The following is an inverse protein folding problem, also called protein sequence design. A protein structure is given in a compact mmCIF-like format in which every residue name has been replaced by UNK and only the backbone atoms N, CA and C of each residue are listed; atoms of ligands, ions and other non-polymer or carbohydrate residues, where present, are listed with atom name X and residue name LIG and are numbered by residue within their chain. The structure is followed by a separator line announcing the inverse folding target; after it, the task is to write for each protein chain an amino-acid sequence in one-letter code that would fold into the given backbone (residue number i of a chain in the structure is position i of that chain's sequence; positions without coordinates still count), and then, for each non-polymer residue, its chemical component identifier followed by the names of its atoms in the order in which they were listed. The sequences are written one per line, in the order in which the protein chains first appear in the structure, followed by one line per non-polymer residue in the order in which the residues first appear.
data_IF_028209614151
#
_entry.id   IF_028209614151
#
_cell.length_a   1.000
_cell.length_b   1.000
_cell.length_c   1.000
_cell.angle_alpha   90.00
_cell.angle_beta   90.00
_cell.angle_gamma   90.00
#
_symmetry.space_group_name_H-M   'P 1'
#
loop_
_entity.id
_entity.type
_entity.pdbx_description
1 polymer ?
#
# COMPACT_ATOMS: atom_id res chain seq x y z
N UNK A 1 -21.08 -9.99 5.56
CA UNK A 1 -20.84 -10.72 4.53
C UNK A 1 -20.22 -10.27 3.22
N UNK A 2 -20.31 -10.63 2.00
CA UNK A 2 -19.95 -9.79 1.04
C UNK A 2 -20.51 -8.35 0.64
N UNK A 3 -21.27 -8.05 0.90
CA UNK A 3 -22.08 -6.45 0.77
C UNK A 3 -21.90 -5.46 1.67
N UNK A 4 -22.04 -5.98 2.62
CA UNK A 4 -21.82 -5.19 4.20
C UNK A 4 -20.78 -5.90 4.87
N UNK A 5 -19.93 -4.90 5.33
CA UNK A 5 -18.80 -5.44 6.38
C UNK A 5 -19.01 -6.18 7.71
N UNK A 6 -18.70 -7.25 8.22
CA UNK A 6 -18.65 -7.82 9.37
C UNK A 6 -17.10 -8.18 9.93
N UNK A 7 -16.68 -7.83 11.07
CA UNK A 7 -15.73 -8.46 11.58
C UNK A 7 -15.32 -9.59 11.58
N UNK A 8 -16.72 -10.44 11.46
CA UNK A 8 -16.23 -11.99 11.00
C UNK A 8 -15.47 -11.90 9.95
N UNK A 9 -15.67 -11.44 8.44
CA UNK A 9 -15.60 -11.57 7.33
C UNK A 9 -13.54 -11.64 7.20
N UNK A 10 -13.27 -10.83 8.15
CA UNK A 10 -11.80 -11.16 8.12
C UNK A 10 -11.11 -12.10 8.39
N UNK A 11 -11.92 -13.31 8.76
CA UNK A 11 -11.64 -15.17 9.12
C UNK A 11 -11.80 -15.81 7.79
N UNK A 12 -12.46 -15.47 6.69
CA UNK A 12 -12.57 -15.75 5.65
C UNK A 12 -11.85 -15.11 4.67
N UNK A 13 -10.98 -16.20 4.03
CA UNK A 13 -9.35 -15.96 3.67
C UNK A 13 -9.89 -15.21 2.23
N UNK A 14 -11.21 -15.66 1.33
CA UNK A 14 -11.79 -15.17 0.20
C UNK A 14 -12.36 -13.94 -0.22
N UNK A 15 -12.87 -13.60 1.40
CA UNK A 15 -13.23 -11.99 1.80
C UNK A 15 -12.37 -10.98 2.10
N UNK A 16 -11.43 -11.73 2.97
CA UNK A 16 -10.01 -10.76 3.34
C UNK A 16 -9.40 -10.34 2.12
N UNK A 17 -8.70 -11.39 1.41
CA UNK A 17 -8.53 -10.89 -0.17
C UNK A 17 -9.09 -9.56 -1.00
N UNK A 18 -10.48 -9.87 -0.93
CA UNK A 18 -11.43 -9.10 -1.62
C UNK A 18 -11.34 -7.40 -0.81
N UNK A 19 -11.64 -7.89 -0.11
CA UNK A 19 -11.44 -6.69 0.74
C UNK A 19 -9.80 -5.96 0.72
N UNK A 20 -9.05 -6.42 0.85
CA UNK A 20 -7.79 -6.35 0.39
C UNK A 20 -7.29 -5.53 -0.69
N UNK A 21 -8.08 -6.21 -1.88
CA UNK A 21 -8.06 -5.77 -2.66
C UNK A 21 -8.35 -4.46 -3.31
N UNK A 22 -9.82 -4.25 -2.72
CA UNK A 22 -10.31 -3.09 -3.47
C UNK A 22 -9.76 -2.09 -2.69
N UNK A 23 -9.53 -2.45 -1.38
CA UNK A 23 -8.60 -1.11 -0.61
C UNK A 23 -7.58 -0.74 -1.47
N UNK A 24 -6.24 -1.75 -1.65
CA UNK A 24 -5.39 -1.55 -2.17
C UNK A 24 -5.51 -0.87 -3.57
N UNK A 25 -6.63 -0.94 -4.84
CA UNK A 25 -6.52 -0.21 -5.62
C UNK A 25 -7.35 1.00 -6.19
N UNK A 26 -8.36 1.21 -4.92
CA UNK A 26 -8.59 2.67 -4.40
C UNK A 26 -7.55 3.70 -3.67
N UNK A 27 -6.32 3.03 -3.24
CA UNK A 27 -5.05 3.67 -2.63
C UNK A 27 -4.19 3.95 -4.15
N UNK A 28 -4.23 2.85 -4.65
CA UNK A 28 -3.31 3.64 -5.90
C UNK A 28 -3.73 4.46 -7.22
N UNK A 29 -5.35 4.26 -6.83
CA UNK A 29 -6.36 5.53 -8.03
C UNK A 29 -5.76 6.61 -6.85
N UNK A 30 -5.77 6.48 -5.57
CA UNK A 30 -5.60 8.18 -5.18
C UNK A 30 -4.41 8.32 -5.26
N UNK A 31 -3.41 7.87 -5.27
CA UNK A 31 -2.24 8.00 -5.15
C UNK A 31 -1.25 7.93 -6.63
N UNK A 32 -2.09 8.25 -7.67
CA UNK A 32 -2.13 7.89 -9.37
C UNK A 32 -0.91 7.41 -9.27
N UNK A 33 -1.02 5.61 -9.19
CA UNK A 33 -0.23 4.22 -9.15
C UNK A 33 1.11 4.80 -8.65
N UNK A 34 1.14 5.58 -7.63
CA UNK A 34 2.17 5.29 -7.19
C UNK A 34 2.05 4.50 -5.74
N UNK A 35 2.93 3.28 -6.30
CA UNK A 35 3.01 2.29 -5.83
C UNK A 35 3.86 2.55 -3.98
N UNK A 36 4.53 2.71 -3.93
CA UNK A 36 4.88 3.66 -2.53
C UNK A 36 4.69 4.61 -1.72
N UNK A 37 3.40 5.31 -2.23
CA UNK A 37 2.57 5.63 -0.95
C UNK A 37 0.96 5.16 -0.87
N UNK A 38 0.94 4.47 -1.96
CA UNK A 38 -0.05 3.37 -2.03
C UNK A 38 -0.05 2.15 -0.87
N UNK A 39 1.23 1.76 -0.76
CA UNK A 39 1.66 0.77 0.13
C UNK A 39 1.64 1.30 1.61
N UNK A 40 2.31 2.67 1.95
CA UNK A 40 2.41 3.76 2.49
C UNK A 40 1.41 3.76 3.63
N UNK A 41 0.00 4.19 2.51
CA UNK A 41 -1.36 4.70 3.11
C UNK A 41 -2.06 3.16 3.63
N UNK A 42 -1.69 1.92 2.75
CA UNK A 42 -2.53 0.80 3.53
C UNK A 42 -1.58 0.43 4.56
N UNK A 43 -0.66 0.91 5.23
CA UNK A 43 0.09 0.00 7.05
C UNK A 43 -0.18 1.61 7.93
N UNK A 44 -0.01 2.97 6.93
CA UNK A 44 0.08 4.18 8.15
C UNK A 44 -1.16 4.85 8.01
N UNK A 45 -1.90 4.65 7.08
CA UNK A 45 -3.48 5.34 6.95
C UNK A 45 -3.17 6.18 6.03
N UNK A 46 -3.92 7.18 5.05
CA UNK A 46 -4.04 8.09 3.91
C UNK A 46 -3.54 9.91 4.79
N UNK A 47 -4.24 9.59 5.57
CA UNK A 47 -4.49 10.97 6.82
C UNK A 47 -2.86 11.18 6.76
N UNK A 48 -1.89 10.26 7.33
CA UNK A 48 -0.39 10.52 7.79
C UNK A 48 -0.04 10.88 5.97
N UNK A 49 0.06 9.90 5.50
CA UNK A 49 0.81 9.86 4.18
C UNK A 49 0.55 11.33 3.62
N UNK A 50 -0.91 12.05 3.32
CA UNK A 50 -1.33 13.13 2.86
C UNK A 50 -0.66 14.22 3.85
N UNK A 51 -0.25 14.09 4.85
CA UNK A 51 0.68 15.43 5.99
C UNK A 51 1.71 15.29 5.45
N UNK A 52 2.24 13.80 5.59
CA UNK A 52 4.06 14.04 5.08
C UNK A 52 3.82 14.66 3.50
N UNK A 53 3.28 14.35 2.46
CA UNK A 53 3.19 14.81 1.14
C UNK A 53 3.19 16.30 1.33
N UNK A 54 2.33 16.99 1.86
CA UNK A 54 2.02 18.41 2.08
C UNK A 54 3.37 18.80 2.59
N UNK A 55 3.84 18.43 3.81
CA UNK A 55 5.10 19.05 4.03
C UNK A 55 6.24 18.96 3.22
N UNK A 56 6.78 17.64 2.59
CA UNK A 56 7.52 18.03 1.43
C UNK A 56 7.37 19.05 0.30
N UNK A 57 5.76 19.40 -0.06
CA UNK A 57 5.65 20.03 -0.56
C UNK A 57 5.80 22.23 -0.36
N UNK A 58 5.81 21.77 1.11
CA UNK A 58 6.19 23.06 1.88
C UNK A 58 7.69 23.47 1.51
N UNK A 59 8.30 22.42 2.01
CA UNK A 59 9.76 22.63 2.02
C UNK A 59 10.66 22.57 0.21
N UNK A 60 9.41 22.67 -0.38
CA UNK A 60 9.76 22.21 -1.95
C UNK A 60 10.19 21.12 -2.50
N UNK A 61 10.31 20.18 -1.55
CA UNK A 61 10.94 18.92 -1.76
C UNK A 61 10.18 17.91 -2.69
N UNK A 62 10.63 17.08 -3.41
CA UNK A 62 10.33 15.62 -3.71
C UNK A 62 10.04 14.92 -2.93
N UNK A 63 8.71 14.54 -2.71
CA UNK A 63 8.36 13.16 -1.85
C UNK A 63 9.34 11.92 -2.03
N UNK A 64 9.48 11.48 -1.09
CA UNK A 64 10.45 10.07 -0.95
C UNK A 64 10.48 9.58 0.32
N UNK A 65 9.56 8.30 -0.06
CA UNK A 65 9.56 7.48 1.50
C UNK A 65 10.55 7.77 2.38
N UNK A 66 11.71 7.43 1.87
CA UNK A 66 12.86 7.37 3.00
C UNK A 66 13.25 8.51 3.51
N UNK A 67 12.69 10.04 2.92
CA UNK A 67 13.05 11.04 3.59
C UNK A 67 11.86 11.79 4.26
N UNK A 68 10.59 11.36 3.99
CA UNK A 68 9.62 12.11 4.74
C UNK A 68 8.79 11.08 4.96
N UNK A 69 8.64 9.34 4.94
CA UNK A 69 7.44 9.09 6.26
C UNK A 69 8.65 8.41 7.54
N UNK A 70 7.98 9.41 8.68
CA UNK A 70 8.84 9.25 9.85
C UNK A 70 8.99 7.76 10.47
N UNK A 71 7.78 7.43 10.71
CA UNK A 71 8.17 5.98 10.97
C UNK A 71 8.32 5.16 10.46
N UNK A 72 9.59 4.54 11.19
CA UNK A 72 10.52 3.33 10.74
C UNK A 72 9.58 2.22 10.59
N UNK A 73 8.30 1.61 11.06
CA UNK A 73 7.78 0.59 10.65
C UNK A 73 7.21 0.90 9.07
N UNK A 74 6.33 2.00 8.74
CA UNK A 74 5.86 2.05 7.52
C UNK A 74 6.93 2.08 6.44
N UNK A 75 8.23 3.09 6.61
CA UNK A 75 9.22 2.62 5.70
C UNK A 75 9.36 1.17 5.42
N UNK A 76 9.61 -0.03 6.76
CA UNK A 76 10.06 -0.91 6.46
C UNK A 76 9.13 -1.78 5.83
N UNK A 77 7.99 -1.63 5.95
CA UNK A 77 6.92 -2.27 5.48
C UNK A 77 6.79 -1.98 4.28
N UNK A 78 6.65 -1.01 3.09
CA UNK A 78 6.89 -0.78 2.25
C UNK A 78 8.20 -1.27 1.29
N UNK A 79 9.04 -1.80 1.65
CA UNK A 79 10.57 -1.94 1.41
C UNK A 79 9.78 -3.43 1.40
N UNK A 80 9.74 -3.95 2.18
CA UNK A 80 9.15 -5.79 2.74
C UNK A 80 8.14 -6.11 1.45
N UNK A 81 7.66 -5.74 1.52
CA UNK A 81 5.97 -5.45 0.15
C UNK A 81 6.53 -5.32 -1.37
N UNK A 82 7.40 -4.65 -1.53
CA UNK A 82 8.29 -4.31 -2.80
C UNK A 82 8.79 -5.38 -3.10
N UNK A 83 9.54 -5.94 -2.19
CA UNK A 83 10.75 -7.38 -2.03
C UNK A 83 9.72 -8.63 -2.47
N UNK A 84 8.83 -8.74 -1.54
CA UNK A 84 7.80 -9.96 -1.57
C UNK A 84 7.26 -9.91 -3.22
N UNK A 85 6.68 -8.90 -3.56
CA UNK A 85 6.21 -8.68 -5.15
C UNK A 85 7.11 -8.88 -6.06
N UNK A 86 8.23 -8.54 -5.69
CA UNK A 86 9.38 -8.80 -6.64
C UNK A 86 10.06 -10.59 -6.52
N UNK A 87 10.43 -11.09 -5.64
CA UNK A 87 9.73 -12.44 -5.40
C UNK A 87 9.02 -13.19 -5.88
N UNK A 88 7.69 -12.48 -5.89
CA UNK A 88 6.75 -13.53 -5.96
C UNK A 88 6.46 -13.54 -7.60
N UNK A 89 6.82 -12.03 -8.43
CA UNK A 89 6.92 -12.31 -9.74
C UNK A 89 8.29 -12.88 -9.95
N UNK A 90 8.86 -12.99 -9.93
CA UNK A 90 9.93 -13.93 -10.85
C UNK A 90 9.54 -15.43 -10.20
N UNK A 91 9.23 -15.50 -9.21
CA UNK A 91 8.97 -17.48 -8.81
C UNK A 91 7.64 -17.69 -10.04
N UNK A 92 7.02 -17.40 -9.83
CA UNK A 92 5.62 -17.07 -10.68
C UNK A 92 5.51 -16.87 -12.39
N UNK A 93 6.89 -16.37 -13.01
CA UNK A 93 6.93 -15.91 -13.84
C UNK A 93 5.77 -15.76 -14.86
N UNK A 94 6.24 -17.64 -15.10
CA UNK A 94 5.73 -18.29 -15.96
C UNK A 94 3.65 -18.40 -16.24
N UNK A 95 3.39 -18.21 -14.87
CA UNK A 95 2.13 -17.91 -14.60
C UNK A 95 0.93 -16.97 -14.56
N UNK A 96 2.24 -15.92 -14.61
CA UNK A 96 1.54 -14.72 -14.69
C UNK A 96 2.13 -14.08 -15.85
N UNK A 97 2.88 -14.75 -17.04
CA UNK A 97 2.76 -14.36 -18.28
C UNK A 97 3.89 -13.18 -18.66
N UNK A 98 5.08 -13.38 -17.40
CA UNK A 98 5.89 -12.30 -17.71
C UNK A 98 7.52 -12.36 -18.02
#
# INVERSE_FOLDING_TARGET
GGSEFEQGDLATPEINIAYGYWYLRYLLDRYHENEVLALAAYNGGEGKVNEWIQVARELGERFRAADHIPFRETRDYVERVIDARRAYRREYARELGL
#
